data_IF_307772410401
#
_entry.id   IF_307772410401
#
_cell.length_a   1.000
_cell.length_b   1.000
_cell.length_c   1.000
_cell.angle_alpha   90.00
_cell.angle_beta   90.00
_cell.angle_gamma   90.00
#
_symmetry.space_group_name_H-M   'P 1'
#
loop_
_entity.id
_entity.type
_entity.pdbx_description
1 polymer ?
#
# COMPACT_ATOMS: atom_id res chain seq x y z
N UNK A 1 23.47 -11.56 -0.58
CA UNK A 1 22.06 -11.74 -1.74
C UNK A 1 21.59 -12.33 -1.68
N UNK A 2 21.10 -13.46 -1.79
CA UNK A 2 20.08 -14.98 -1.39
C UNK A 2 19.07 -14.60 -0.96
N UNK A 3 19.31 -14.13 0.33
CA UNK A 3 18.19 -13.37 1.12
C UNK A 3 17.15 -12.77 0.65
N UNK A 4 17.81 -11.67 0.47
CA UNK A 4 16.96 -10.58 -0.22
C UNK A 4 15.99 -11.11 -1.49
N UNK A 5 16.90 -11.81 -2.55
CA UNK A 5 15.92 -12.37 -3.37
C UNK A 5 14.93 -13.64 -2.88
N UNK A 6 15.06 -14.80 -2.24
CA UNK A 6 14.44 -15.18 -1.00
C UNK A 6 13.28 -14.69 -0.60
N UNK A 7 13.25 -13.79 0.03
CA UNK A 7 12.29 -12.87 0.25
C UNK A 7 11.11 -11.99 -0.55
N UNK A 8 12.06 -11.37 -1.62
CA UNK A 8 10.83 -10.74 -2.65
C UNK A 8 10.21 -12.14 -3.08
N UNK A 9 10.73 -13.35 -3.65
CA UNK A 9 10.17 -14.63 -4.35
C UNK A 9 8.76 -15.21 -3.07
N UNK A 10 9.21 -15.54 -2.09
CA UNK A 10 8.34 -15.81 -1.23
C UNK A 10 7.51 -15.05 -0.81
N UNK A 11 7.60 -14.00 -0.70
CA UNK A 11 6.71 -12.61 -0.53
C UNK A 11 5.73 -12.87 -1.78
N UNK A 12 6.24 -12.86 -3.04
CA UNK A 12 5.34 -12.73 -3.70
C UNK A 12 4.91 -14.46 -4.87
N UNK A 13 5.15 -15.39 -3.67
CA UNK A 13 4.61 -16.19 -3.84
C UNK A 13 3.07 -16.65 -2.75
N UNK A 14 3.34 -15.99 -1.73
CA UNK A 14 2.13 -15.77 -0.73
C UNK A 14 1.43 -14.98 -1.32
N UNK A 15 1.61 -13.90 -1.72
CA UNK A 15 0.51 -12.67 -2.21
C UNK A 15 -0.03 -13.42 -3.39
N UNK A 16 0.23 -14.23 -3.75
CA UNK A 16 -0.24 -15.03 -5.54
C UNK A 16 -1.51 -16.17 -4.96
N UNK A 17 -1.14 -16.51 -3.68
CA UNK A 17 -2.24 -17.59 -3.32
C UNK A 17 -3.55 -16.22 -2.54
N UNK A 18 -3.46 -15.48 -2.14
CA UNK A 18 -3.91 -14.44 -1.86
C UNK A 18 -4.98 -14.25 -2.30
N UNK A 19 -4.34 -13.85 -4.05
CA UNK A 19 -5.27 -13.15 -4.70
C UNK A 19 -6.36 -13.80 -5.02
N UNK A 20 -5.97 -15.62 -5.03
CA UNK A 20 -7.22 -16.94 -5.14
C UNK A 20 -8.08 -16.78 -3.83
N UNK A 21 -7.69 -15.82 -2.87
CA UNK A 21 -9.00 -15.94 -1.65
C UNK A 21 -10.08 -14.86 -1.84
N UNK A 22 -9.90 -14.16 -2.78
CA UNK A 22 -11.39 -13.20 -2.81
C UNK A 22 -11.82 -13.17 -4.44
N UNK A 23 -12.75 -13.27 -4.68
CA UNK A 23 -13.79 -12.58 -5.72
C UNK A 23 -13.46 -11.30 -6.23
N UNK A 24 -13.26 -10.40 -4.66
CA UNK A 24 -13.86 -8.99 -5.57
C UNK A 24 -12.21 -8.81 -6.29
N UNK A 25 -12.58 -7.83 -7.80
CA UNK A 25 -11.64 -7.93 -8.50
C UNK A 25 -10.55 -6.55 -8.07
N UNK A 26 -10.87 -5.43 -7.33
CA UNK A 26 -10.01 -4.41 -6.57
C UNK A 26 -9.21 -5.33 -5.55
N UNK A 27 -9.53 -5.75 -4.74
CA UNK A 27 -9.07 -6.66 -4.06
C UNK A 27 -8.18 -7.35 -4.70
N UNK A 28 -8.00 -8.26 -5.42
CA UNK A 28 -7.15 -9.14 -6.36
C UNK A 28 -5.92 -8.01 -7.03
N UNK A 29 -6.10 -7.05 -7.89
CA UNK A 29 -5.27 -6.09 -8.00
C UNK A 29 -4.44 -5.41 -6.75
N UNK A 30 -4.87 -5.30 -5.69
CA UNK A 30 -4.30 -4.76 -4.58
C UNK A 30 -2.96 -5.15 -4.47
N UNK A 31 -4.01 -6.81 -4.42
CA UNK A 31 -2.55 -8.16 -3.66
C UNK A 31 -1.92 -7.83 -4.79
N UNK A 32 -2.14 -8.51 -5.89
CA UNK A 32 -1.17 -8.40 -7.31
C UNK A 32 0.07 -7.63 -7.14
N UNK A 33 -0.53 -6.08 -6.80
CA UNK A 33 0.90 -5.06 -6.95
C UNK A 33 1.87 -5.17 -6.04
N UNK A 34 1.35 -6.28 -4.96
CA UNK A 34 2.60 -6.35 -4.21
C UNK A 34 3.68 -7.51 -5.73
N UNK A 35 3.43 -8.09 -6.04
CA UNK A 35 4.14 -9.33 -6.75
C UNK A 35 5.03 -8.54 -7.57
N UNK A 36 4.21 -7.06 -8.25
CA UNK A 36 4.47 -6.23 -9.16
C UNK A 36 5.44 -5.65 -8.32
N UNK A 37 5.38 -5.02 -7.17
CA UNK A 37 6.74 -4.43 -6.47
C UNK A 37 7.98 -5.26 -6.35
N UNK A 38 7.87 -5.99 -5.85
CA UNK A 38 8.60 -7.47 -5.73
C UNK A 38 9.72 -7.70 -6.82
N UNK A 39 8.72 -7.88 -7.79
CA UNK A 39 9.66 -8.50 -8.85
C UNK A 39 10.11 -6.82 -9.68
N UNK A 40 9.73 -6.05 -9.58
CA UNK A 40 11.00 -4.75 -10.13
C UNK A 40 11.84 -4.52 -9.19
N UNK A 41 11.22 -4.72 -7.60
CA UNK A 41 12.70 -4.67 -6.75
C UNK A 41 14.03 -5.52 -7.15
N UNK A 42 13.18 -6.89 -7.53
CA UNK A 42 14.09 -7.80 -8.12
C UNK A 42 15.10 -7.43 -9.25
N UNK A 43 14.06 -7.24 -10.14
CA UNK A 43 14.86 -7.05 -11.86
C UNK A 43 16.09 -5.59 -11.62
N UNK A 44 15.53 -4.61 -10.55
CA UNK A 44 16.42 -3.68 -9.83
C UNK A 44 18.20 -4.45 -9.18
N UNK A 45 17.79 -5.72 -8.65
CA UNK A 45 18.73 -5.96 -7.84
C UNK A 45 19.73 -7.33 -8.89
N UNK A 46 18.49 -8.18 -9.83
CA UNK A 46 19.61 -8.49 -10.74
C UNK A 46 20.13 -7.65 -11.94
N UNK A 47 19.61 -6.25 -12.14
CA UNK A 47 20.19 -5.39 -13.46
C UNK A 47 19.44 -5.90 -14.74
N UNK A 48 18.53 -6.60 -14.58
CA UNK A 48 17.44 -6.98 -15.71
C UNK A 48 16.19 -6.14 -15.66
N UNK A 49 15.64 -5.75 -16.48
CA UNK A 49 14.89 -4.73 -16.58
C UNK A 49 14.26 -5.53 -17.91
N UNK A 50 13.07 -6.17 -17.70
CA UNK A 50 12.34 -6.94 -18.91
C UNK A 50 10.66 -6.46 -18.85
N UNK A 51 10.14 -6.67 -17.78
CA UNK A 51 9.09 -5.84 -17.83
C UNK A 51 8.89 -4.32 -17.41
N UNK A 52 8.85 -3.74 -18.98
CA UNK A 52 9.09 -2.32 -19.27
C UNK A 52 7.31 -1.88 -18.77
N UNK A 53 6.37 -2.60 -19.89
CA UNK A 53 5.35 -2.23 -19.88
C UNK A 53 4.67 -2.31 -18.22
N UNK A 54 4.99 -2.86 -17.33
CA UNK A 54 4.30 -2.78 -15.93
C UNK A 54 5.15 -1.38 -15.39
N UNK A 55 6.11 -0.85 -15.73
CA UNK A 55 6.91 -0.55 -14.51
C UNK A 55 6.40 1.01 -14.75
N UNK A 56 5.16 1.56 -15.21
CA UNK A 56 4.38 2.57 -15.48
C UNK A 56 3.13 2.83 -13.71
N UNK A 57 2.99 0.79 -13.44
CA UNK A 57 1.79 0.83 -12.75
C UNK A 57 2.50 1.41 -11.32
N UNK A 58 4.01 0.63 -11.05
CA UNK A 58 4.76 1.08 -10.01
C UNK A 58 4.82 2.62 -9.74
N UNK A 59 4.74 3.56 -10.87
CA UNK A 59 5.20 4.76 -10.73
C UNK A 59 3.88 5.51 -10.46
N UNK A 60 2.44 4.90 -10.72
CA UNK A 60 1.27 5.16 -10.32
C UNK A 60 0.93 5.34 -8.69
N UNK A 61 1.44 4.02 -8.38
CA UNK A 61 1.08 3.68 -6.84
C UNK A 61 2.36 4.13 -6.13
N UNK A 62 3.37 4.78 -6.18
CA UNK A 62 4.35 5.57 -6.03
C UNK A 62 4.08 7.25 -6.20
N UNK A 63 3.22 7.31 -6.36
CA UNK A 63 2.95 8.74 -6.78
C UNK A 63 4.53 9.67 -7.71
N UNK A 64 4.78 9.04 -9.10
CA UNK A 64 6.14 9.66 -9.27
C UNK A 64 6.56 10.06 -10.44
N UNK A 65 4.83 10.30 -10.72
CA UNK A 65 5.13 10.55 -12.49
C UNK A 65 4.40 11.81 -12.88
N UNK A 66 4.63 12.86 -13.53
CA UNK A 66 4.31 13.85 -13.96
C UNK A 66 3.88 13.92 -15.51
N UNK A 67 4.21 12.41 -16.02
CA UNK A 67 3.77 12.90 -17.69
C UNK A 67 2.53 11.95 -17.72
N UNK A 68 1.57 12.51 -18.48
CA UNK A 68 0.80 12.86 -19.30
C UNK A 68 -0.36 10.70 -19.13
N UNK A 69 -1.39 11.36 -18.60
CA UNK A 69 -2.75 10.89 -18.24
C UNK A 69 -2.02 9.51 -16.85
N UNK A 70 -2.44 9.95 -15.75
CA UNK A 70 -3.04 8.95 -14.41
C UNK A 70 -3.64 7.88 -15.06
N UNK A 71 -4.71 8.00 -15.84
CA UNK A 71 -5.70 6.68 -16.74
C UNK A 71 -4.83 6.38 -17.42
N UNK A 72 -3.86 6.52 -18.38
CA UNK A 72 -3.38 5.34 -19.17
C UNK A 72 -2.04 4.68 -18.30
N UNK A 73 -2.02 4.99 -17.16
CA UNK A 73 -0.98 4.50 -16.19
C UNK A 73 -1.66 3.48 -15.33
N UNK A 74 -2.70 3.77 -14.82
CA UNK A 74 -3.97 3.05 -14.16
C UNK A 74 -4.65 2.41 -15.11
N UNK A 75 -4.72 2.57 -16.52
CA UNK A 75 -5.36 1.23 -17.74
C UNK A 75 -3.91 0.11 -17.72
N UNK A 76 -2.58 0.39 -17.57
CA UNK A 76 -1.95 -0.56 -17.10
C UNK A 76 -2.05 -1.39 -16.37
N UNK A 77 -3.20 -1.21 -15.20
CA UNK A 77 -3.37 -2.15 -14.03
C UNK A 77 -3.97 -3.28 -14.55
N UNK A 78 -5.13 -3.14 -15.55
CA UNK A 78 -5.76 -4.38 -16.40
C UNK A 78 -4.92 -5.43 -17.39
N UNK A 79 -3.58 -4.73 -17.06
CA UNK A 79 -2.36 -5.95 -17.62
C UNK A 79 -2.12 -6.87 -16.61
N UNK A 80 -2.59 -6.48 -15.35
CA UNK A 80 -2.21 -7.50 -14.14
C UNK A 80 -3.20 -8.97 -14.05
N UNK A 81 -2.82 -9.52 -14.80
CA UNK A 81 -3.68 -10.54 -14.90
C UNK A 81 -2.98 -12.20 -14.15
N UNK A 82 -3.35 -13.00 -14.39
CA UNK A 82 -2.57 -14.62 -13.83
C UNK A 82 -1.48 -14.99 -14.59
N UNK A 83 -1.58 -14.64 -15.83
CA UNK A 83 -0.42 -14.50 -17.30
C UNK A 83 0.70 -13.86 -16.99
N UNK A 84 0.45 -12.44 -16.09
CA UNK A 84 2.10 -11.98 -16.34
C UNK A 84 2.35 -12.22 -14.98
N UNK A 85 1.28 -12.73 -13.92
CA UNK A 85 1.78 -12.49 -12.55
C UNK A 85 2.85 -14.07 -12.58
N UNK A 86 2.34 -15.08 -13.44
CA UNK A 86 3.03 -16.18 -13.24
C UNK A 86 4.62 -16.00 -14.35
N UNK A 87 4.32 -15.23 -15.33
CA UNK A 87 5.67 -14.95 -15.65
C UNK A 87 6.50 -13.89 -14.72
N UNK A 88 6.26 -13.04 -14.01
CA UNK A 88 7.10 -12.54 -13.07
C UNK A 88 7.78 -13.48 -12.07
N UNK A 89 6.78 -14.32 -11.59
CA UNK A 89 7.14 -15.36 -10.51
C UNK A 89 8.10 -16.33 -11.24
N UNK A 90 7.77 -16.92 -12.01
CA UNK A 90 8.86 -18.01 -12.82
C UNK A 90 10.12 -17.16 -13.41
N UNK A 91 10.21 -15.87 -13.36
CA UNK A 91 11.32 -14.78 -13.50
C UNK A 91 12.12 -15.01 -12.58
N UNK A 92 11.97 -14.46 -11.25
CA UNK A 92 12.37 -15.09 -10.08
C UNK A 92 12.35 -15.99 -9.53
N UNK A 93 11.85 -16.92 -10.05
CA UNK A 93 12.17 -18.44 -9.74
C UNK A 93 13.51 -18.90 -10.60
N UNK A 94 13.70 -18.42 -11.64
CA UNK A 94 14.61 -18.76 -12.85
C UNK A 94 15.94 -18.25 -12.04
N UNK A 95 16.14 -16.85 -10.95
CA UNK A 95 17.65 -16.35 -10.46
C UNK A 95 17.45 -16.39 -9.10
N UNK A 96 16.59 -17.26 -8.54
CA UNK A 96 17.27 -17.77 -7.29
C UNK A 96 16.48 -19.31 -6.82
N UNK A 97 17.82 -19.68 -6.24
CA UNK A 97 17.90 -21.42 -5.35
C UNK A 97 17.07 -20.95 -4.43
N UNK A 98 15.95 -21.31 -4.51
CA UNK A 98 14.63 -21.48 -3.26
C UNK A 98 14.93 -22.40 -2.46
N UNK A 99 15.58 -22.74 -1.44
CA UNK A 99 15.44 -24.17 -0.12
C UNK A 99 14.23 -23.96 0.09
N UNK A 100 13.20 -24.94 -0.15
CA UNK A 100 11.62 -24.91 -0.16
C UNK A 100 11.50 -24.94 1.68
N UNK A 101 12.58 -25.54 2.27
CA UNK A 101 12.34 -25.66 3.27
C UNK A 101 12.52 -24.50 4.62
N UNK A 102 13.05 -23.62 3.73
CA UNK A 102 12.98 -21.97 4.34
C UNK A 102 11.92 -21.19 4.03
N UNK A 103 10.86 -21.59 3.76
CA UNK A 103 9.68 -21.15 4.08
C UNK A 103 8.30 -21.81 4.60
N UNK A 104 8.28 -21.39 5.83
CA UNK A 104 7.35 -22.32 7.11
C UNK A 104 5.34 -21.96 6.55
N UNK A 105 5.63 -20.58 6.00
CA UNK A 105 4.19 -20.19 5.62
C UNK A 105 3.21 -21.02 4.79
N UNK A 106 3.89 -21.34 3.27
CA UNK A 106 3.34 -21.81 2.49
C UNK A 106 3.68 -23.54 2.35
N UNK A 107 4.95 -23.94 3.47
CA UNK A 107 4.96 -25.37 3.32
C UNK A 107 4.50 -26.16 4.64
N UNK A 108 4.35 -25.46 5.71
CA UNK A 108 3.87 -25.91 7.07
C UNK A 108 2.10 -25.85 6.46
N UNK A 109 1.30 -27.36 6.38
CA UNK A 109 0.06 -27.16 6.19
C UNK A 109 -0.69 -26.48 7.43
N UNK A 110 -0.70 -26.70 8.59
CA UNK A 110 -1.38 -26.25 9.62
C UNK A 110 -1.14 -24.09 9.87
N UNK A 111 0.33 -23.92 9.73
CA UNK A 111 0.61 -22.93 9.17
C UNK A 111 -0.05 -21.90 8.10
N UNK A 112 0.04 -22.57 7.25
CA UNK A 112 -0.70 -22.06 5.49
C UNK A 112 -1.93 -21.80 6.16
N UNK A 113 -2.57 -23.30 6.43
CA UNK A 113 -4.49 -23.02 6.85
C UNK A 113 -4.43 -21.77 7.68
N UNK A 114 -3.91 -21.51 8.43
CA UNK A 114 -4.26 -20.37 9.19
C UNK A 114 -4.04 -18.67 9.02
N UNK A 115 -2.72 -18.93 8.48
CA UNK A 115 -2.49 -17.96 7.33
C UNK A 115 -4.03 -17.74 6.30
N UNK A 116 -4.26 -18.73 5.78
CA UNK A 116 -5.58 -18.12 4.39
C UNK A 116 -6.55 -18.42 4.95
N UNK A 117 -7.10 -18.65 6.41
CA UNK A 117 -8.05 -18.53 7.22
C UNK A 117 -7.91 -17.01 8.29
N UNK A 118 -6.70 -16.63 8.19
CA UNK A 118 -7.04 -14.90 8.74
C UNK A 118 -7.09 -13.87 7.58
N UNK A 119 -6.27 -14.11 6.19
CA UNK A 119 -6.25 -13.85 4.92
C UNK A 119 -7.60 -13.49 4.62
N UNK A 120 -8.30 -14.61 4.72
CA UNK A 120 -9.82 -14.57 4.33
C UNK A 120 -10.96 -14.00 4.99
N UNK A 121 -10.22 -13.95 6.52
CA UNK A 121 -11.20 -12.89 7.30
C UNK A 121 -10.75 -11.75 6.92
N UNK A 122 -9.59 -10.94 6.44
CA UNK A 122 -9.22 -9.78 6.19
C UNK A 122 -9.58 -9.40 4.98
N UNK A 123 -9.44 -10.03 3.88
CA UNK A 123 -10.65 -9.50 2.73
C UNK A 123 -12.24 -9.68 2.54
N UNK A 124 -12.56 -10.52 3.41
CA UNK A 124 -13.80 -10.40 3.49
C UNK A 124 -14.25 -9.13 4.22
N UNK A 125 -14.03 -8.91 5.54
CA UNK A 125 -13.85 -7.90 6.14
C UNK A 125 -13.58 -6.44 5.83
N UNK A 126 -12.31 -5.97 5.01
CA UNK A 126 -12.44 -5.16 3.73
C UNK A 126 -13.80 -5.12 2.79
N UNK A 127 -13.84 -6.11 2.71
CA UNK A 127 -15.12 -5.70 1.12
C UNK A 127 -16.49 -5.57 2.16
N UNK A 128 -16.78 -6.29 3.62
CA UNK A 128 -17.69 -5.58 4.20
C UNK A 128 -17.74 -4.13 4.34
N UNK A 129 -16.54 -3.76 5.18
CA UNK A 129 -16.66 -2.28 5.48
C UNK A 129 -16.36 -1.32 4.09
N UNK A 130 -16.05 -1.72 3.02
CA UNK A 130 -15.59 -0.93 1.60
C UNK A 130 -17.18 -1.22 0.57
N UNK A 131 -18.13 -2.21 0.85
CA UNK A 131 -19.04 -2.53 0.20
C UNK A 131 -18.58 -3.34 -1.11
N UNK A 132 -19.23 -4.70 -2.10
CA UNK A 132 -19.02 -5.40 -3.04
C UNK A 132 -20.19 -3.96 -3.66
N UNK A 133 -19.29 -3.48 -4.77
CA UNK A 133 -20.19 -3.10 -5.84
C UNK A 133 -20.07 -1.31 -6.22
N UNK A 134 -20.85 -1.16 -4.97
CA UNK A 134 -20.85 0.99 -4.18
C UNK A 134 -19.63 1.11 -3.38
N UNK A 135 -18.59 1.88 -4.69
CA UNK A 135 -17.50 2.86 -4.05
C UNK A 135 -16.16 2.54 -3.40
N UNK A 136 -15.59 1.71 -4.24
CA UNK A 136 -13.97 2.42 -4.38
C UNK A 136 -14.16 3.77 -4.50
N UNK A 137 -14.38 5.06 -3.50
CA UNK A 137 -14.15 6.02 -3.62
C UNK A 137 -14.47 7.33 -4.88
N UNK A 138 -15.80 7.57 -4.96
CA UNK A 138 -15.69 8.73 -6.10
C UNK A 138 -15.41 8.44 -7.21
N UNK A 139 -14.51 7.85 -7.90
CA UNK A 139 -13.19 7.32 -9.02
C UNK A 139 -13.45 6.29 -9.46
N UNK A 140 -13.78 4.85 -9.42
CA UNK A 140 -14.17 3.54 -9.74
C UNK A 140 -15.70 3.62 -9.93
N UNK A 141 -16.14 4.41 -11.22
CA UNK A 141 -16.95 4.00 -11.94
C UNK A 141 -16.82 2.48 -12.42
N UNK A 142 -17.56 1.50 -11.15
CA UNK A 142 -18.54 0.34 -11.65
C UNK A 142 -19.26 0.67 -12.35
N UNK A 143 -18.87 0.35 -13.70
CA UNK A 143 -20.83 -0.15 -14.30
C UNK A 143 -20.64 -1.42 -15.01
N UNK A 144 -22.08 -2.13 -14.64
CA UNK A 144 -21.75 -3.56 -15.33
C UNK A 144 -21.57 -3.37 -16.84
N UNK A 145 -20.97 -4.35 -17.19
CA UNK A 145 -20.02 -5.04 -18.45
C UNK A 145 -18.96 -4.02 -19.04
N UNK A 146 -18.07 -4.08 -18.13
CA UNK A 146 -16.62 -4.28 -18.23
C UNK A 146 -15.84 -2.83 -18.92
N UNK A 147 -16.86 -1.72 -18.75
CA UNK A 147 -15.90 -0.76 -19.73
C UNK A 147 -16.11 0.43 -17.90
N UNK A 148 -14.63 0.86 -17.61
CA UNK A 148 -15.11 1.77 -16.67
C UNK A 148 -14.58 2.94 -17.71
N UNK A 149 -15.52 3.79 -17.43
CA UNK A 149 -15.44 5.26 -18.10
C UNK A 149 -15.43 6.55 -16.32
N UNK A 150 -14.41 7.40 -16.19
CA UNK A 150 -14.65 7.99 -15.17
C UNK A 150 -15.20 9.61 -15.67
N UNK A 151 -15.66 10.54 -15.20
CA UNK A 151 -16.71 11.87 -15.65
C UNK A 151 -15.61 12.75 -15.01
N UNK A 152 -14.42 12.63 -14.40
CA UNK A 152 -13.90 14.14 -13.81
C UNK A 152 -12.58 13.86 -13.91
N UNK A 153 -11.92 14.93 -15.34
CA UNK A 153 -10.35 14.67 -15.43
C UNK A 153 -9.34 15.97 -14.91
N UNK A 154 -10.29 16.43 -13.95
CA UNK A 154 -9.63 17.42 -13.28
C UNK A 154 -8.21 17.14 -11.88
N UNK A 155 -7.60 18.15 -11.70
CA UNK A 155 -5.85 18.13 -11.05
C UNK A 155 -6.47 17.69 -9.59
N UNK A 156 -7.32 18.20 -8.88
CA UNK A 156 -8.30 17.88 -7.97
C UNK A 156 -8.62 16.57 -7.58
N UNK A 157 -9.89 16.21 -8.71
CA UNK A 157 -10.03 14.65 -8.63
C UNK A 157 -9.18 13.72 -8.62
N UNK A 158 -7.95 13.99 -9.50
CA UNK A 158 -6.60 13.16 -9.69
C UNK A 158 -6.01 13.32 -7.87
N UNK A 159 -5.40 13.85 -7.59
CA UNK A 159 -4.71 14.19 -6.09
C UNK A 159 -5.32 13.45 -5.54
N UNK A 160 -6.89 13.72 -5.67
CA UNK A 160 -7.56 12.99 -4.37
C UNK A 160 -7.40 11.44 -4.64
N UNK A 161 -7.79 11.02 -5.91
CA UNK A 161 -7.61 9.42 -6.25
C UNK A 161 -6.44 8.67 -5.32
N UNK A 162 -5.12 9.89 -6.12
CA UNK A 162 -3.65 9.37 -5.54
C UNK A 162 -4.15 9.11 -3.43
N UNK A 163 -4.70 9.71 -3.61
CA UNK A 163 -4.45 10.25 -2.24
C UNK A 163 -5.52 9.06 -0.94
N UNK A 164 -6.72 8.72 -1.07
CA UNK A 164 -7.67 7.99 -1.46
C UNK A 164 -7.31 6.32 -1.51
N UNK A 165 -6.54 6.38 -2.75
CA UNK A 165 -5.69 4.88 -3.13
C UNK A 165 -4.83 4.46 -2.37
N UNK A 166 -4.18 5.28 -1.70
CA UNK A 166 -2.93 4.63 -0.95
C UNK A 166 -3.32 4.75 0.83
N UNK A 167 -4.59 5.97 0.88
CA UNK A 167 -5.44 5.36 2.31
C UNK A 167 -5.98 4.27 2.38
N UNK A 168 -6.76 4.17 1.42
CA UNK A 168 -7.27 2.56 1.03
C UNK A 168 -6.36 1.37 1.22
N UNK A 169 -5.20 1.67 0.68
CA UNK A 169 -3.99 0.36 0.88
C UNK A 169 -3.11 0.24 2.56
N UNK A 170 -3.23 1.42 2.70
CA UNK A 170 -2.53 1.87 4.27
C UNK A 170 -3.43 1.12 5.05
N UNK A 171 -4.99 1.02 5.25
CA UNK A 171 -6.14 0.62 5.82
C UNK A 171 -5.98 -0.87 5.34
N UNK A 172 -5.44 -1.53 4.21
CA UNK A 172 -5.50 -2.54 4.34
C UNK A 172 -4.42 -3.79 4.93
N UNK A 173 -2.90 -2.74 4.65
CA UNK A 173 -2.29 -3.21 5.29
C UNK A 173 -2.38 -3.01 7.00
N UNK A 174 -3.11 -2.20 7.62
CA UNK A 174 -3.19 -2.05 8.76
C UNK A 174 -4.10 -4.02 9.54
N UNK A 175 -5.02 -3.74 8.81
CA UNK A 175 -5.77 -5.05 8.97
C UNK A 175 -4.62 -6.35 9.48
N UNK A 176 -3.57 -6.39 8.15
CA UNK A 176 -2.39 -7.91 8.64
C UNK A 176 -1.86 -7.19 9.52
N UNK A 177 -1.27 -6.21 10.19
CA UNK A 177 -0.35 -5.65 11.06
C UNK A 177 -1.16 -6.24 12.44
N UNK A 178 -2.58 -5.41 12.79
CA UNK A 178 -3.24 -5.69 13.59
C UNK A 178 -3.92 -7.25 14.22
N UNK A 179 -3.73 -7.85 13.20
CA UNK A 179 -4.15 -9.44 13.12
C UNK A 179 -2.87 -10.50 13.34
N UNK A 180 -1.95 -10.00 12.94
CA UNK A 180 -0.37 -10.68 12.90
C UNK A 180 0.76 -10.07 13.85
N UNK A 181 0.64 -9.11 14.88
CA UNK A 181 1.82 -8.35 15.52
C UNK A 181 2.43 -9.59 16.52
N UNK A 182 1.69 -10.39 17.34
CA UNK A 182 1.65 -11.29 18.00
C UNK A 182 1.88 -12.69 17.44
N UNK A 183 2.16 -12.71 15.92
CA UNK A 183 2.10 -14.17 15.68
C UNK A 183 4.16 -14.25 14.99
N UNK A 184 4.80 -14.56 15.66
CA UNK A 184 6.39 -14.57 15.61
C UNK A 184 6.43 -15.90 14.16
N UNK A 185 5.12 -16.84 14.61
CA UNK A 185 5.62 -17.93 13.29
C UNK A 185 4.79 -17.18 11.88
N UNK A 186 4.06 -16.21 11.31
CA UNK A 186 3.94 -15.22 10.38
C UNK A 186 4.58 -14.23 9.91
N UNK A 187 5.58 -14.53 10.44
CA UNK A 187 6.67 -12.93 10.42
C UNK A 187 7.15 -12.21 8.88
N UNK A 188 6.80 -13.12 7.83
CA UNK A 188 6.87 -12.69 6.06
C UNK A 188 5.96 -11.92 5.93
N UNK A 189 4.94 -12.13 6.75
CA UNK A 189 3.66 -11.88 6.63
C UNK A 189 3.95 -10.15 7.09
N UNK A 190 3.92 -9.92 7.85
CA UNK A 190 3.98 -9.14 9.29
C UNK A 190 5.00 -8.16 8.26
N UNK A 191 6.12 -8.21 8.19
CA UNK A 191 7.11 -7.39 7.65
C UNK A 191 6.15 -6.97 6.12
N UNK A 192 6.33 -7.96 5.14
CA UNK A 192 5.36 -6.84 4.17
C UNK A 192 4.12 -6.10 4.14
N UNK A 193 3.49 -6.80 5.39
CA UNK A 193 2.26 -5.52 5.83
C UNK A 193 2.43 -4.32 6.32
N UNK A 194 3.68 -4.51 7.12
CA UNK A 194 4.56 -3.18 7.77
C UNK A 194 5.09 -2.41 6.92
N UNK A 195 5.66 -2.91 5.56
CA UNK A 195 6.56 -2.30 4.37
C UNK A 195 5.56 -1.29 3.70
N UNK A 196 4.50 -2.18 3.32
CA UNK A 196 3.45 -1.82 2.39
C UNK A 196 2.41 -0.57 3.03
N UNK A 197 2.09 -0.59 4.32
CA UNK A 197 1.43 0.49 5.56
C UNK A 197 2.58 1.64 5.28
N UNK A 198 4.02 1.30 5.64
CA UNK A 198 4.76 2.37 5.36
C UNK A 198 4.88 3.18 3.70
N UNK A 199 4.91 2.26 3.10
CA UNK A 199 4.64 2.57 1.88
C UNK A 199 4.05 3.79 1.40
N UNK A 200 2.87 3.36 1.78
CA UNK A 200 1.66 4.07 1.13
C UNK A 200 0.97 4.85 2.21
N UNK A 201 1.58 5.03 3.55
CA UNK A 201 1.72 6.46 4.24
C UNK A 201 2.58 7.41 3.92
N UNK A 202 3.63 7.36 3.01
CA UNK A 202 4.90 8.45 2.41
C UNK A 202 4.04 8.47 1.50
N UNK A 203 3.43 8.39 0.53
CA UNK A 203 2.92 8.27 -0.91
C UNK A 203 1.58 9.33 0.19
N UNK A 204 1.15 8.99 0.54
CA UNK A 204 -0.47 10.54 0.72
C UNK A 204 0.51 11.16 1.81
N UNK A 205 1.46 11.54 2.52
CA UNK A 205 2.05 12.79 2.70
C UNK A 205 2.28 13.10 1.06
N UNK A 206 3.40 12.44 -0.01
CA UNK A 206 3.75 13.23 -0.91
C UNK A 206 2.73 13.01 -1.95
N UNK A 207 1.28 13.04 -1.55
CA UNK A 207 -0.19 13.18 -2.20
C UNK A 207 -0.52 14.70 -1.93
N UNK A 208 -0.17 15.14 -0.44
CA UNK A 208 -0.16 15.91 0.21
C UNK A 208 0.68 17.46 -0.55
N UNK A 209 2.01 16.93 -0.30
CA UNK A 209 3.01 18.13 -0.50
C UNK A 209 4.06 17.78 -2.05
N UNK A 210 4.01 18.82 -2.24
CA UNK A 210 5.09 17.96 -4.02
C UNK A 210 6.38 18.20 -3.35
N UNK A 211 7.27 16.80 -3.77
CA UNK A 211 8.59 16.82 -3.10
C UNK A 211 9.51 17.33 -4.28
N UNK A 212 9.95 18.65 -3.80
CA UNK A 212 10.81 19.48 -4.82
C UNK A 212 12.11 19.27 -4.89
N UNK A 213 12.55 18.07 -4.61
CA UNK A 213 14.21 17.14 -5.13
C UNK A 213 13.55 16.53 -6.12
N UNK A 214 12.78 15.90 -5.93
CA UNK A 214 12.75 14.75 -7.33
C UNK A 214 11.69 15.75 -8.50
N UNK A 215 12.28 16.19 -9.69
CA UNK A 215 11.78 16.89 -10.80
C UNK A 215 10.79 16.35 -11.53
N UNK A 216 10.65 14.49 -11.38
CA UNK A 216 9.51 14.44 -11.62
C UNK A 216 8.15 14.28 -10.66
N UNK A 217 8.18 14.74 -9.38
CA UNK A 217 6.91 15.00 -8.74
C UNK A 217 6.02 15.79 -9.65
N UNK A 218 4.93 15.08 -9.22
CA UNK A 218 3.58 15.96 -9.49
C UNK A 218 3.28 17.37 -8.32
N UNK A 219 2.34 17.62 -8.52
CA UNK A 219 1.48 18.31 -7.96
C UNK A 219 1.11 18.07 -6.71
N UNK A 220 0.97 18.33 -5.38
CA UNK A 220 0.64 17.74 -4.63
C UNK A 220 -0.88 18.49 -3.80
N UNK A 221 -1.58 18.17 -3.06
CA UNK A 221 -2.91 18.55 -2.85
C UNK A 221 -3.02 20.13 -2.26
N UNK A 222 -1.85 20.72 -1.75
CA UNK A 222 -1.63 22.08 -1.48
C UNK A 222 -1.26 22.84 -2.42
N UNK A 223 -0.58 22.70 -3.68
CA UNK A 223 0.33 23.11 -4.57
C UNK A 223 -1.14 23.37 -6.11
N UNK A 224 -2.01 22.35 -6.29
CA UNK A 224 -3.24 22.27 -6.43
C UNK A 224 -4.51 23.10 -6.17
N UNK A 225 -4.58 23.33 -4.76
CA UNK A 225 -5.26 24.20 -4.27
C UNK A 225 -5.12 25.89 -4.07
N UNK A 226 -3.89 25.77 -4.13
CA UNK A 226 -2.77 27.41 -4.49
C UNK A 226 -3.29 27.62 -5.66
N UNK A 227 -2.93 26.91 -6.78
CA UNK A 227 -2.96 27.14 -8.41
C UNK A 227 -4.66 27.75 -8.91
N UNK A 228 -5.49 26.73 -8.40
CA UNK A 228 -6.95 26.76 -8.38
C UNK A 228 -7.47 27.54 -7.73
N UNK A 229 -7.09 28.66 -6.83
CA UNK A 229 -7.60 29.53 -5.87
C UNK A 229 -8.77 28.99 -5.07
N UNK A 230 -8.46 27.82 -4.12
CA UNK A 230 -9.87 27.15 -4.13
C UNK A 230 -9.78 26.66 -2.36
N UNK A 231 -10.64 26.86 -1.83
CA UNK A 231 -10.62 26.52 -0.44
C UNK A 231 -9.50 26.88 0.83
N UNK A 232 -9.76 26.41 1.73
CA UNK A 232 -8.22 27.15 2.75
C UNK A 232 -7.17 25.68 2.65
N UNK A 233 -5.88 26.41 2.33
CA UNK A 233 -5.13 25.62 2.67
C UNK A 233 -4.29 25.20 3.94
N UNK A 234 -4.88 26.06 4.93
CA UNK A 234 -4.23 26.46 6.30
C UNK A 234 -3.51 25.42 6.79
N UNK A 235 -5.10 23.76 7.20
CA UNK A 235 -4.39 23.12 7.66
C UNK A 235 -3.34 22.17 7.00
N UNK A 236 -3.01 22.27 5.67
CA UNK A 236 -1.87 21.65 5.13
C UNK A 236 -0.45 22.63 5.26
N UNK A 237 -0.55 23.67 5.47
CA UNK A 237 0.80 24.55 5.86
C UNK A 237 0.58 24.42 7.51
N UNK A 238 0.10 24.52 8.24
CA UNK A 238 0.55 23.99 9.99
C UNK A 238 1.14 22.78 9.90
N UNK A 239 0.33 21.62 8.98
CA UNK A 239 1.07 20.52 9.15
C UNK A 239 2.35 20.27 8.18
N UNK A 240 2.47 20.63 7.22
CA UNK A 240 3.87 20.72 6.77
C UNK A 240 5.01 21.59 7.24
N UNK A 241 4.65 22.50 8.54
CA UNK A 241 5.55 23.20 9.53
C UNK A 241 5.44 22.57 10.98
N UNK A 242 5.30 21.24 11.07
CA UNK A 242 4.95 20.44 12.29
C UNK A 242 6.23 19.10 12.26
N UNK A 243 7.57 19.74 12.92
CA UNK A 243 8.38 19.36 13.05
C UNK A 243 8.36 17.62 13.29
N UNK A 244 7.78 17.44 14.37
CA UNK A 244 7.07 16.24 14.48
C UNK A 244 7.15 14.90 13.63
N UNK A 245 5.91 15.49 12.77
CA UNK A 245 5.80 15.01 11.62
C UNK A 245 6.81 14.78 10.71
N UNK A 246 7.63 15.77 10.31
CA UNK A 246 8.62 15.73 9.61
C UNK A 246 9.66 14.51 9.89
N UNK A 247 9.99 14.20 11.07
CA UNK A 247 10.96 13.19 11.63
C UNK A 247 10.36 12.06 11.30
N UNK A 248 9.17 12.09 11.82
CA UNK A 248 8.15 10.37 10.99
C UNK A 248 8.35 10.22 9.74
N UNK A 249 7.89 11.33 8.71
CA UNK A 249 8.11 10.94 7.30
C UNK A 249 9.77 10.57 6.72
N UNK A 250 10.70 11.25 7.48
CA UNK A 250 11.60 10.65 6.62
C UNK A 250 12.27 9.36 7.68
N UNK A 251 11.87 9.58 8.57
CA UNK A 251 12.75 7.67 8.96
C UNK A 251 11.72 6.59 8.27
N UNK A 252 9.97 6.89 7.61
CA UNK A 252 9.24 5.81 6.95
C UNK A 252 9.92 6.19 5.46
N UNK A 253 10.76 7.08 5.20
CA UNK A 253 10.81 7.53 3.76
C UNK A 253 11.93 6.52 3.30
N UNK A 254 13.20 6.61 4.03
CA UNK A 254 14.39 5.99 4.57
C UNK A 254 13.87 4.50 4.25
N UNK A 255 12.99 3.87 5.18
CA UNK A 255 12.62 2.58 5.20
C UNK A 255 12.06 2.41 3.82
N UNK A 256 10.80 3.00 3.21
CA UNK A 256 10.43 3.12 1.56
C UNK A 256 11.46 2.77 1.17
N UNK A 257 12.09 3.65 0.91
CA UNK A 257 12.94 3.49 -0.28
C UNK A 257 14.21 2.37 -0.52
N UNK A 258 14.42 1.75 0.73
CA UNK A 258 15.22 0.82 0.92
C UNK A 258 14.62 -0.67 1.09
N UNK A 259 13.18 -0.63 0.99
CA UNK A 259 12.41 -2.07 0.82
C UNK A 259 11.20 -2.32 -0.22
N UNK A 260 10.54 -0.63 -0.53
CA UNK A 260 9.58 -0.92 -1.15
C UNK A 260 9.60 -0.46 -2.16
N UNK A 261 10.51 1.08 -2.57
CA UNK A 261 10.60 1.61 -4.08
C UNK A 261 11.75 0.84 -5.06
N UNK A 262 12.73 0.62 -4.14
CA UNK A 262 13.68 -0.71 -4.78
C UNK A 262 14.40 -1.11 -3.61
N UNK A 263 15.02 -2.60 -3.93
CA UNK A 263 15.40 -3.07 -2.79
C UNK A 263 16.93 -2.76 -2.70
N UNK A 264 17.12 -2.17 -1.38
CA UNK A 264 18.89 -1.72 -1.48
C UNK A 264 19.76 -2.43 -1.27
N UNK A 265 20.73 -2.20 -2.44
CA UNK A 265 22.04 -3.27 -2.38
C UNK A 265 23.21 -2.85 -1.29
N UNK A 266 23.16 -1.91 -0.74
CA UNK A 266 24.27 -1.77 0.20
C UNK A 266 24.34 -2.67 1.84
N UNK A 267 22.94 -2.52 2.46
CA UNK A 267 22.84 -3.28 3.69
C UNK A 267 22.31 -4.92 3.14
N UNK A 268 22.32 -5.72 4.53
CA UNK A 268 21.69 -6.88 4.20
C UNK A 268 20.61 -6.71 4.46
N UNK A 269 19.40 -7.41 4.39
CA UNK A 269 18.11 -8.24 4.78
C UNK A 269 18.32 -7.86 5.94
N UNK A 270 18.94 -8.26 7.16
CA UNK A 270 18.75 -8.61 8.27
C UNK A 270 18.55 -7.39 9.02
N UNK A 271 19.74 -6.11 8.41
CA UNK A 271 19.85 -5.11 8.93
C UNK A 271 18.23 -4.47 8.34
N UNK A 272 18.01 -4.17 7.23
CA UNK A 272 16.92 -3.56 6.81
C UNK A 272 15.60 -4.34 7.21
N UNK A 273 14.83 -5.46 7.57
CA UNK A 273 14.08 -6.20 8.70
C UNK A 273 14.55 -5.18 10.01
N UNK A 274 15.52 -5.39 10.27
CA UNK A 274 15.27 -4.70 12.09
C UNK A 274 15.42 -3.12 12.03
N UNK A 275 15.63 -2.62 11.07
CA UNK A 275 15.01 -1.05 10.99
C UNK A 275 13.47 -1.44 11.07
N UNK A 276 12.53 -1.87 10.15
CA UNK A 276 11.39 -2.20 10.29
C UNK A 276 11.11 -2.69 11.81
N UNK A 277 11.85 -3.16 12.09
CA UNK A 277 11.35 -4.06 13.74
C UNK A 277 11.81 -2.82 15.12
N UNK A 278 11.88 -1.91 14.63
CA UNK A 278 12.74 -0.88 15.44
C UNK A 278 11.55 0.32 15.26
N UNK A 279 10.67 0.09 14.21
CA UNK A 279 10.21 0.86 14.06
C UNK A 279 9.00 1.21 15.21
N UNK A 280 8.88 2.48 15.88
CA UNK A 280 7.32 2.68 16.85
C UNK A 280 5.93 2.91 15.34
N UNK A 281 5.53 1.68 15.44
CA UNK A 281 4.18 1.70 14.68
C UNK A 281 2.91 2.60 15.31
N UNK A 282 2.60 2.99 16.02
CA UNK A 282 2.49 4.02 17.15
C UNK A 282 2.25 5.36 16.26
N UNK A 283 3.88 5.42 16.06
CA UNK A 283 4.11 7.05 15.69
C UNK A 283 3.70 6.62 14.43
N UNK A 284 3.59 5.93 13.57
CA UNK A 284 3.17 5.75 11.98
C UNK A 284 1.74 5.96 12.20
N UNK A 285 0.91 5.29 12.42
CA UNK A 285 -0.41 5.34 12.85
C UNK A 285 -1.31 6.68 13.17
N UNK A 286 -0.79 7.47 14.27
CA UNK A 286 -0.59 8.97 14.61
C UNK A 286 -0.39 9.89 13.42
N UNK A 287 0.81 8.99 12.74
CA UNK A 287 1.46 9.94 11.28
C UNK A 287 -0.02 10.03 10.30
N UNK A 288 -0.14 8.81 9.66
CA UNK A 288 -1.29 8.70 9.33
C UNK A 288 -2.71 9.67 9.19
N UNK A 289 -2.92 9.17 10.87
CA UNK A 289 -4.07 10.20 11.14
C UNK A 289 -4.37 11.68 11.18
N UNK A 290 -2.75 12.58 11.29
CA UNK A 290 -2.31 14.05 11.27
C UNK A 290 -2.34 13.87 9.47
N UNK A 291 -2.28 13.52 8.88
CA UNK A 291 -2.41 13.62 7.20
C UNK A 291 -3.87 13.64 7.03
N UNK A 292 -4.84 12.60 7.39
CA UNK A 292 -5.93 12.27 6.94
C UNK A 292 -6.55 13.44 8.07
N UNK A 293 -6.72 14.06 8.97
CA UNK A 293 -7.20 15.23 9.93
C UNK A 293 -7.07 15.97 8.78
N UNK A 294 -5.66 16.42 8.55
CA UNK A 294 -4.92 17.85 7.92
C UNK A 294 -5.90 18.11 6.34
N UNK A 295 -6.32 16.80 5.72
CA UNK A 295 -7.06 17.05 4.27
C UNK A 295 -8.18 16.80 4.63
N UNK A 296 -9.38 16.00 5.40
CA UNK A 296 -10.36 16.12 5.64
C UNK A 296 -10.59 17.71 6.58
N UNK A 297 -10.08 18.50 7.14
CA UNK A 297 -10.12 20.00 7.76
C UNK A 297 -10.32 21.08 6.35
N UNK A 298 -9.18 20.31 5.02
CA UNK A 298 -9.27 21.39 3.89
C UNK A 298 -10.23 20.70 3.29
N UNK A 299 -10.48 19.82 2.92
CA UNK A 299 -11.70 19.16 2.59
C UNK A 299 -13.28 19.77 2.40
N UNK A 300 -13.75 20.13 4.17
CA UNK A 300 -14.24 20.82 4.30
C UNK A 300 -14.50 22.46 4.39
N UNK A 301 -13.25 23.10 3.80
CA UNK A 301 -13.67 24.53 3.44
C UNK A 301 -13.75 25.13 2.12
N UNK A 302 -14.70 23.97 1.14
CA UNK A 302 -15.04 24.11 -0.18
C UNK A 302 -15.65 22.68 -0.32
N UNK A 303 -17.42 23.04 -0.81
CA UNK A 303 -17.85 21.84 -1.45
C UNK A 303 -17.60 21.13 -2.82
N UNK A 304 -16.53 21.69 -3.65
CA UNK A 304 -15.57 21.14 -4.38
C UNK A 304 -14.42 20.17 -4.03
N UNK A 305 -14.23 20.23 -3.01
CA UNK A 305 -12.57 19.71 -2.35
C UNK A 305 -13.62 18.48 -1.56
N UNK A 306 -14.39 18.93 -0.45
CA UNK A 306 -15.46 18.11 0.25
C UNK A 306 -16.00 17.13 -0.54
N UNK A 307 -16.38 17.10 -1.87
CA UNK A 307 -17.20 15.88 -2.93
C UNK A 307 -15.91 14.47 -3.25
N UNK A 308 -14.57 15.11 -2.87
CA UNK A 308 -13.47 13.69 -3.37
C UNK A 308 -12.77 13.63 -2.22
N UNK A 309 -12.99 14.16 -1.35
CA UNK A 309 -12.69 13.61 0.07
C UNK A 309 -13.49 12.25 0.83
N UNK A 310 -12.60 11.07 0.88
CA UNK A 310 -13.29 9.72 1.57
C UNK A 310 -12.98 9.94 3.18
N UNK A 311 -13.81 10.09 3.93
CA UNK A 311 -13.75 10.45 4.89
C UNK A 311 -13.14 8.81 5.52
N UNK A 312 -12.35 9.19 7.03
CA UNK A 312 -11.96 7.64 7.23
C UNK A 312 -13.23 7.04 7.64
N UNK A 313 -13.05 5.62 7.85
CA UNK A 313 -14.17 4.60 8.26
C UNK A 313 -13.56 5.05 9.65
N UNK A 314 -14.48 4.96 10.97
CA UNK A 314 -14.02 5.17 12.69
C UNK A 314 -13.12 3.88 13.08
N UNK A 315 -12.41 3.00 12.05
CA UNK A 315 -11.49 1.99 12.87
C UNK A 315 -10.28 2.53 12.34
N UNK A 316 -10.10 3.18 11.55
CA UNK A 316 -8.98 3.87 10.79
C UNK A 316 -7.77 4.34 11.71
N UNK A 317 -8.03 4.80 13.14
CA UNK A 317 -7.63 5.46 13.70
C UNK A 317 -6.19 4.65 14.75
N UNK A 318 -6.24 3.41 14.96
CA UNK A 318 -5.01 3.26 15.51
C UNK A 318 -5.54 1.77 15.69
N UNK A 319 -3.82 0.64 16.33
CA UNK A 319 -4.55 -0.79 16.30
C UNK A 319 -5.24 -0.58 17.47
N UNK A 320 -6.56 -1.15 17.30
CA UNK A 320 -7.76 -1.52 18.43
C UNK A 320 -8.31 -3.04 18.45
N UNK A 321 -9.24 -3.23 19.44
CA UNK A 321 -9.50 -4.12 19.55
C UNK A 321 -10.78 -4.26 18.29
N UNK A 322 -11.17 -3.31 17.62
CA UNK A 322 -12.26 -3.74 16.65
C UNK A 322 -11.60 -3.85 15.35
N UNK A 323 -10.38 -3.77 15.01
CA UNK A 323 -9.43 -3.83 13.65
C UNK A 323 -8.95 -5.31 14.03
N UNK A 324 -9.19 -6.19 15.11
CA UNK A 324 -9.10 -7.83 15.37
C UNK A 324 -10.17 -8.10 14.54
N UNK A 325 -9.94 -9.59 14.16
CA UNK A 325 -11.02 -10.06 13.09
C UNK A 325 -10.97 -11.25 14.29
N UNK A 326 -12.09 -12.13 14.82
CA UNK A 326 -12.38 -13.29 15.02
C UNK A 326 -12.07 -14.45 14.49
N UNK A 327 -11.08 -15.06 14.48
CA UNK A 327 -10.76 -16.21 13.29
C UNK A 327 -10.63 -17.20 14.31
N UNK A 328 -11.85 -18.61 14.50
CA UNK A 328 -12.27 -19.45 14.65
C UNK A 328 -10.63 -20.17 14.52
N UNK A 329 -9.90 -20.69 16.17
CA UNK A 329 -8.55 -21.34 15.92
C UNK A 329 -7.22 -20.85 16.22
N UNK A 330 -7.59 -19.24 16.05
CA UNK A 330 -6.06 -18.48 16.06
C UNK A 330 -6.93 -17.80 17.65
N UNK A 331 -6.41 -17.66 18.32
CA UNK A 331 -6.01 -16.55 19.60
C UNK A 331 -5.31 -14.69 18.96
N UNK A 332 -6.21 -14.31 18.27
CA UNK A 332 -5.83 -13.28 17.83
C UNK A 332 -6.02 -11.71 19.17
N UNK A 333 -6.52 -12.21 19.98
CA UNK A 333 -6.68 -11.08 20.99
C UNK A 333 -5.87 -10.41 21.39
N UNK A 334 -5.98 -9.17 20.72
CA UNK A 334 -4.95 -7.95 20.95
C UNK A 334 -4.53 -7.79 22.38
N UNK A 335 -3.11 -7.92 22.98
CA UNK A 335 -2.79 -7.26 24.13
C UNK A 335 -2.09 -6.09 23.76
N UNK A 336 -3.60 -5.33 24.42
CA UNK A 336 -3.75 -3.84 24.18
C UNK A 336 -4.16 -3.66 25.83
N UNK A 337 -3.25 -3.18 26.60
CA UNK A 337 -3.71 -3.39 28.06
C UNK A 337 -3.78 -3.88 28.90
N UNK A 338 -3.32 -4.60 30.08
CA UNK A 338 -3.88 -4.72 30.85
C UNK A 338 -3.13 -3.89 31.83
#
# INVERSE_FOLDING_TARGET
MNDKFCFLLKSSLLYKEFTSLTENDCLRRFLAFKIVLNCMSFEDLVENRQFNSIRPVRNVFLAHKQEGDFFNAFNATNLINSSLIEQMISFMEAHTNLDKNAFPELNDNRLREKIFQVTKAILKKIEEDYFSGYRFSNNFLCTQKGQITEISSGPIASIFYRYNSSKQLSFFSNYFISNLIHFHDMSIILHNAKIDYILHAVNMFDCIFKDTNNRHSIDGLKEVLQAENIGSISSLVSLQQDSSLLVTYKKMRNIRNKLAGHMDNKNNLEDLLTLLDNLDFEDVFCFVNRLDKAVHDTAKTHIAIGVHYMHNQPRASNIDDLNVIEVNSLENKPCFNT
#
